data_IF_078215934024
#
_entry.id   IF_078215934024
#
_cell.length_a   1.000
_cell.length_b   1.000
_cell.length_c   1.000
_cell.angle_alpha   90.00
_cell.angle_beta   90.00
_cell.angle_gamma   90.00
#
_symmetry.space_group_name_H-M   'P 1'
#
loop_
_entity.id
_entity.type
_entity.pdbx_description
1 polymer ?
#
# COMPACT_ATOMS: atom_id res chain seq x y z
N UNK A 1 -10.00 18.47 0.86
CA UNK A 1 -9.75 17.60 0.90
C UNK A 1 -8.34 17.02 1.13
N UNK A 2 -7.87 16.02 1.98
CA UNK A 2 -6.52 16.25 2.42
C UNK A 2 -6.34 14.75 1.22
N UNK A 3 -4.87 14.93 1.07
CA UNK A 3 -4.16 13.98 0.27
C UNK A 3 -3.56 12.34 0.92
N UNK A 4 -4.28 11.79 0.31
CA UNK A 4 -4.30 9.66 1.27
C UNK A 4 -2.84 9.69 0.99
N UNK A 5 -2.48 8.86 2.13
CA UNK A 5 -1.26 8.35 1.48
C UNK A 5 -1.32 6.27 1.30
N UNK A 6 -1.10 6.00 0.50
CA UNK A 6 -0.97 5.09 -0.03
C UNK A 6 0.27 4.48 -0.87
N UNK A 7 0.27 3.49 -0.79
CA UNK A 7 1.68 2.73 -0.69
C UNK A 7 1.66 1.45 -1.92
N UNK A 8 2.63 1.72 -3.19
CA UNK A 8 2.31 0.12 -3.79
C UNK A 8 3.85 -0.42 -3.30
N UNK A 9 3.51 -1.88 -3.66
CA UNK A 9 5.19 -2.53 -3.30
C UNK A 9 4.84 -3.71 -4.60
N UNK A 10 5.88 -4.18 -4.57
CA UNK A 10 6.37 -5.51 -5.62
C UNK A 10 5.97 -6.84 -5.31
N UNK A 11 4.86 -7.00 -5.00
CA UNK A 11 4.33 -8.50 -4.30
C UNK A 11 3.06 -8.29 -5.37
N UNK A 12 2.91 -9.32 -5.91
CA UNK A 12 1.54 -9.59 -6.43
C UNK A 12 0.88 -10.48 -6.24
N UNK A 13 -0.11 -10.87 -6.23
CA UNK A 13 -1.17 -12.47 -6.54
C UNK A 13 -0.60 -13.45 -7.20
N UNK A 14 0.52 -14.48 -6.56
CA UNK A 14 0.90 -15.97 -7.48
C UNK A 14 -0.09 -15.80 -8.19
N UNK A 15 0.13 -16.67 -9.51
CA UNK A 15 -1.13 -17.04 -10.39
C UNK A 15 -1.35 -18.49 -9.64
N UNK A 16 -2.79 -18.81 -9.98
CA UNK A 16 -3.43 -19.62 -9.43
C UNK A 16 -3.23 -20.26 -7.71
N UNK A 17 -3.33 -18.44 -7.35
CA UNK A 17 -3.64 -18.44 -5.90
C UNK A 17 -4.97 -19.04 -5.35
N UNK A 18 -5.50 -19.10 -4.17
CA UNK A 18 -6.66 -19.91 -3.87
C UNK A 18 -6.87 -19.86 -2.38
N UNK A 19 -7.80 -20.04 -1.31
CA UNK A 19 -7.99 -19.62 -0.08
C UNK A 19 -6.83 -20.62 0.73
N UNK A 20 -6.18 -21.44 0.57
CA UNK A 20 -5.42 -21.71 1.31
C UNK A 20 -3.88 -20.82 1.38
N UNK A 21 -3.30 -19.97 0.10
CA UNK A 21 -2.56 -18.68 -0.01
C UNK A 21 -3.20 -17.60 0.88
N UNK A 22 -4.41 -17.47 0.71
CA UNK A 22 -4.94 -15.98 1.62
C UNK A 22 -4.63 -16.42 3.12
N UNK A 23 -5.20 -17.59 3.51
CA UNK A 23 -5.24 -18.19 4.94
C UNK A 23 -3.51 -17.72 5.32
N UNK A 24 -2.63 -18.40 4.61
CA UNK A 24 -1.07 -18.73 4.78
C UNK A 24 -1.13 -16.95 4.56
N UNK A 25 -1.22 -16.24 4.04
CA UNK A 25 -0.85 -14.74 3.86
C UNK A 25 -1.67 -14.18 5.37
N UNK A 26 -2.55 -13.97 5.74
CA UNK A 26 -3.51 -13.88 6.69
C UNK A 26 -2.86 -14.39 8.23
N UNK A 27 -1.94 -15.32 8.10
CA UNK A 27 -1.30 -16.22 9.55
C UNK A 27 0.03 -15.08 9.72
N UNK A 28 0.55 -15.05 8.22
CA UNK A 28 1.91 -14.09 8.69
C UNK A 28 1.30 -12.95 8.96
N UNK A 29 0.47 -12.00 8.38
CA UNK A 29 0.22 -10.74 9.03
C UNK A 29 -0.33 -10.23 10.55
N UNK A 30 -0.95 -11.73 10.89
CA UNK A 30 -1.65 -12.03 12.67
C UNK A 30 -0.44 -11.84 13.68
N UNK A 31 0.83 -12.78 12.63
CA UNK A 31 1.91 -12.69 13.44
C UNK A 31 2.84 -11.70 13.63
N UNK A 32 2.89 -10.50 12.95
CA UNK A 32 3.31 -9.24 12.51
C UNK A 32 3.06 -8.87 14.74
N UNK A 33 2.24 -8.88 15.06
CA UNK A 33 2.00 -8.21 16.23
C UNK A 33 1.61 -7.21 16.09
N UNK A 34 1.05 -6.04 15.17
CA UNK A 34 1.15 -4.45 14.85
C UNK A 34 0.22 -3.96 15.78
N UNK A 35 0.46 -2.57 16.49
CA UNK A 35 -0.06 -2.03 17.53
C UNK A 35 -1.73 -2.20 17.00
N UNK A 36 -2.47 -2.19 18.09
CA UNK A 36 -3.68 -1.61 17.59
C UNK A 36 -3.98 -0.89 18.30
N UNK A 37 -3.10 0.29 18.54
CA UNK A 37 -3.11 1.62 19.03
C UNK A 37 -2.83 2.25 18.14
N UNK A 38 -3.62 3.69 17.57
CA UNK A 38 -3.39 4.20 16.36
C UNK A 38 -3.95 6.15 16.95
N UNK A 39 -3.11 7.27 15.85
CA UNK A 39 -4.08 8.31 16.26
C UNK A 39 -4.99 8.72 15.13
N UNK A 40 -6.26 9.30 15.43
CA UNK A 40 -7.43 9.71 14.79
C UNK A 40 -6.98 10.70 14.06
N UNK A 41 -8.24 10.94 13.45
CA UNK A 41 -7.59 12.32 12.28
C UNK A 41 -7.82 13.68 13.24
N UNK A 42 -7.86 13.67 14.61
CA UNK A 42 -8.31 14.72 15.32
C UNK A 42 -6.99 14.70 16.73
N UNK A 43 -5.80 13.71 16.36
CA UNK A 43 -5.35 13.73 16.97
C UNK A 43 -5.07 13.19 18.57
N UNK A 44 -6.54 12.16 18.65
CA UNK A 44 -6.77 11.40 19.83
C UNK A 44 -6.45 9.54 19.73
N UNK A 45 -5.72 9.38 20.75
CA UNK A 45 -5.08 8.12 20.82
C UNK A 45 -6.41 7.29 20.64
N UNK A 46 -6.14 5.82 19.74
CA UNK A 46 -7.68 4.91 19.57
C UNK A 46 -7.04 3.67 20.09
N UNK A 47 -7.72 2.65 20.12
CA UNK A 47 -7.44 0.94 20.14
C UNK A 47 -8.49 0.49 19.15
N UNK A 48 -8.34 -0.03 18.18
CA UNK A 48 -9.06 -1.24 17.84
C UNK A 48 -9.07 -2.88 17.50
N UNK A 49 -9.11 -3.80 18.44
CA UNK A 49 -8.68 -4.89 18.83
C UNK A 49 -9.57 -5.71 17.81
N UNK A 50 -10.46 -5.17 16.67
CA UNK A 50 -11.19 -6.46 15.60
C UNK A 50 -10.19 -7.50 14.85
N UNK A 51 -10.25 -8.10 14.97
CA UNK A 51 -9.24 -9.32 14.20
C UNK A 51 -9.07 -8.97 12.29
N UNK A 52 -7.61 -9.73 12.18
CA UNK A 52 -7.50 -9.79 10.73
C UNK A 52 -8.55 -10.55 10.24
N UNK A 53 -9.11 -10.06 9.36
CA UNK A 53 -9.77 -11.02 8.10
C UNK A 53 -9.57 -10.42 6.83
N UNK A 54 -9.79 -11.13 5.86
CA UNK A 54 -9.56 -10.85 4.35
C UNK A 54 -11.00 -11.42 3.44
N UNK A 55 -10.64 -10.75 2.51
CA UNK A 55 -12.20 -10.58 1.88
C UNK A 55 -12.00 -10.28 0.09
N UNK A 56 -12.12 -10.92 -0.86
CA UNK A 56 -12.24 -10.97 -2.42
C UNK A 56 -12.70 -9.55 -2.90
N UNK A 57 -12.16 -9.06 -3.54
CA UNK A 57 -12.39 -7.31 -4.53
C UNK A 57 -12.86 -7.67 -5.62
N UNK A 58 -14.04 -7.52 -5.55
CA UNK A 58 -14.87 -7.90 -7.09
C UNK A 58 -15.59 -7.49 -7.67
N UNK A 59 -15.17 -6.80 -9.11
CA UNK A 59 -15.82 -6.16 -9.96
C UNK A 59 -16.83 -6.72 -10.68
N UNK A 60 -17.61 -5.92 -11.33
CA UNK A 60 -18.94 -6.45 -12.17
C UNK A 60 -18.42 -5.97 -13.16
N UNK A 61 -18.07 -7.17 -14.43
CA UNK A 61 -17.80 -7.19 -15.67
C UNK A 61 -19.32 -7.44 -16.56
N UNK A 62 -19.24 -6.08 -16.93
CA UNK A 62 -20.64 -5.99 -18.39
C UNK A 62 -20.40 -7.18 -19.07
N UNK A 63 -19.49 -6.91 -19.92
CA UNK A 63 -19.01 -8.17 -21.06
C UNK A 63 -19.58 -9.19 -20.28
N UNK A 64 -19.17 -9.82 -19.23
CA UNK A 64 -19.67 -10.74 -18.59
C UNK A 64 -20.67 -11.65 -18.25
N UNK A 65 -21.73 -10.32 -17.90
CA UNK A 65 -22.38 -10.34 -16.90
C UNK A 65 -22.43 -11.26 -15.39
N UNK A 66 -21.39 -11.03 -15.00
CA UNK A 66 -20.67 -11.41 -13.35
C UNK A 66 -19.70 -10.79 -12.93
N UNK A 67 -19.52 -10.52 -11.66
CA UNK A 67 -18.40 -10.59 -10.76
C UNK A 67 -17.25 -11.19 -10.68
N UNK A 68 -15.94 -10.51 -10.86
CA UNK A 68 -14.62 -11.67 -10.95
C UNK A 68 -13.79 -11.06 -9.69
N UNK A 69 -13.38 -12.00 -9.83
CA UNK A 69 -12.26 -11.63 -8.36
C UNK A 69 -11.35 -10.56 -9.11
N UNK A 70 -10.71 -9.28 -8.35
CA UNK A 70 -9.74 -8.81 -9.74
C UNK A 70 -8.83 -8.57 -7.91
N UNK A 71 -8.78 -8.87 -6.76
CA UNK A 71 -7.69 -8.97 -6.10
C UNK A 71 -8.61 -9.32 -4.56
N UNK A 72 -7.78 -9.26 -3.68
CA UNK A 72 -7.75 -9.87 -2.09
C UNK A 72 -7.08 -8.58 -1.26
N UNK A 73 -8.28 -8.11 0.04
CA UNK A 73 -8.41 -7.17 0.60
C UNK A 73 -7.80 -8.03 2.14
N UNK A 74 -6.38 -8.02 2.49
CA UNK A 74 -6.44 -8.29 4.00
C UNK A 74 -6.65 -7.20 5.03
N UNK A 75 -7.83 -7.42 5.96
CA UNK A 75 -8.16 -5.98 6.19
C UNK A 75 -7.35 -6.42 7.69
N UNK A 76 -7.13 -5.46 8.84
CA UNK A 76 -7.11 -5.10 10.21
C UNK A 76 -7.52 -3.84 10.32
N UNK A 77 -8.44 -4.07 11.50
CA UNK A 77 -9.03 -2.62 11.71
C UNK A 77 -7.98 -1.42 11.75
N UNK A 78 -6.44 -1.33 12.17
CA UNK A 78 -5.61 -0.38 12.23
C UNK A 78 -5.79 -0.07 10.52
N UNK A 79 -4.83 1.31 10.82
CA UNK A 79 -5.09 2.40 9.61
C UNK A 79 -3.87 1.55 7.90
N UNK A 80 -3.80 0.30 7.98
CA UNK A 80 -3.52 -0.75 6.83
C UNK A 80 -4.04 -1.68 6.12
N UNK A 81 -4.38 -1.50 5.07
CA UNK A 81 -5.18 -2.49 4.59
C UNK A 81 -4.49 -2.87 3.15
N UNK A 82 -3.59 -4.26 3.08
CA UNK A 82 -3.02 -4.65 2.74
C UNK A 82 -3.80 -5.23 1.47
N UNK A 83 -3.95 -4.78 0.02
CA UNK A 83 -4.50 -5.62 -1.24
C UNK A 83 -3.31 -6.09 -2.00
N UNK A 84 -3.58 -7.42 -2.58
CA UNK A 84 -3.56 -7.74 -3.54
C UNK A 84 -3.28 -7.86 -4.62
N UNK A 85 -3.35 -7.17 -6.11
CA UNK A 85 -3.69 -7.74 -7.04
C UNK A 85 -2.89 -8.89 -7.95
N UNK A 86 -3.25 -8.88 -8.99
CA UNK A 86 -2.42 -10.06 -10.18
C UNK A 86 -1.53 -9.54 -10.33
N UNK A 87 -1.04 -8.37 -10.45
CA UNK A 87 0.58 -7.40 -10.93
C UNK A 87 0.90 -6.58 -10.01
N UNK A 88 0.62 -6.37 -9.41
CA UNK A 88 0.88 -5.54 -7.84
C UNK A 88 0.17 -5.58 -6.87
N UNK A 89 0.54 -5.47 -5.73
CA UNK A 89 0.61 -4.61 -4.25
C UNK A 89 0.15 -3.51 -4.25
N UNK A 90 -0.50 -3.26 -2.75
CA UNK A 90 -1.12 -1.89 -2.44
C UNK A 90 -1.21 -2.35 -1.36
N UNK A 91 -0.99 -1.42 -0.27
CA UNK A 91 -1.20 -0.92 1.19
C UNK A 91 -1.89 0.68 1.18
N UNK A 92 -3.30 0.90 1.69
CA UNK A 92 -4.08 1.50 2.04
C UNK A 92 -3.62 2.39 3.11
N UNK A 93 -3.66 3.47 4.00
CA UNK A 93 -3.47 4.05 4.78
C UNK A 93 -4.20 5.12 5.29
N UNK A 94 -5.15 5.47 6.27
CA UNK A 94 -5.97 6.14 6.50
C UNK A 94 -5.18 7.87 6.86
N UNK A 95 -3.43 7.68 6.64
CA UNK A 95 -2.57 8.56 6.76
C UNK A 95 -2.54 9.74 5.40
N UNK A 96 -2.39 10.68 5.80
CA UNK A 96 -2.14 11.93 4.65
C UNK A 96 -0.82 12.28 4.03
N UNK A 97 -0.41 12.16 2.65
CA UNK A 97 0.68 12.30 2.44
C UNK A 97 1.42 13.09 2.64
N UNK A 98 1.47 14.19 3.22
CA UNK A 98 1.82 14.99 3.84
C UNK A 98 2.36 14.37 5.40
N UNK A 99 2.15 13.43 5.97
CA UNK A 99 2.34 12.82 6.48
C UNK A 99 3.97 12.08 6.67
N UNK A 100 4.21 12.01 5.61
CA UNK A 100 5.35 11.50 4.76
C UNK A 100 6.76 12.43 5.48
N UNK A 101 6.25 13.84 5.46
CA UNK A 101 7.26 15.07 5.91
C UNK A 101 7.13 15.03 7.73
N UNK A 102 7.05 14.55 8.45
CA UNK A 102 6.94 14.29 9.31
C UNK A 102 7.62 13.30 9.97
N UNK A 103 8.73 13.88 10.62
CA UNK A 103 9.54 12.37 11.46
C UNK A 103 8.91 11.73 12.61
N UNK A 104 8.09 11.93 13.33
CA UNK A 104 7.12 11.57 13.93
C UNK A 104 6.62 10.76 13.51
N UNK A 105 5.90 10.62 12.24
CA UNK A 105 5.13 9.76 11.87
C UNK A 105 5.98 8.51 10.93
N UNK A 106 6.81 9.15 10.12
CA UNK A 106 8.27 8.38 9.70
C UNK A 106 8.52 7.43 10.74
N UNK A 107 8.93 7.38 11.70
CA UNK A 107 9.77 6.43 13.01
C UNK A 107 8.49 5.88 13.72
N UNK A 108 7.53 5.89 13.21
CA UNK A 108 5.60 5.34 13.68
C UNK A 108 5.24 4.46 12.94
N UNK A 109 4.96 4.82 11.74
CA UNK A 109 4.25 4.10 10.13
C UNK A 109 4.86 3.38 9.57
N UNK A 110 6.18 4.10 9.32
CA UNK A 110 7.00 3.24 8.19
C UNK A 110 7.22 1.95 8.48
N UNK A 111 7.94 1.46 9.88
CA UNK A 111 8.61 0.50 10.18
C UNK A 111 7.30 -0.63 10.53
N UNK A 112 5.89 -0.51 10.31
CA UNK A 112 4.91 -1.31 10.07
C UNK A 112 4.73 -1.25 8.73
N UNK A 113 4.66 -0.58 7.80
CA UNK A 113 4.31 -0.82 6.58
C UNK A 113 5.53 -1.44 5.77
N UNK A 114 6.84 -1.58 6.07
CA UNK A 114 7.87 -2.15 5.74
C UNK A 114 7.55 -3.62 6.74
N UNK A 115 7.20 -3.82 7.74
CA UNK A 115 6.89 -5.50 7.97
C UNK A 115 5.56 -6.02 7.37
N UNK A 116 4.59 -5.23 6.97
CA UNK A 116 3.40 -5.32 6.30
C UNK A 116 4.31 -6.21 4.75
N UNK A 117 4.77 -5.34 3.95
CA UNK A 117 5.38 -5.42 2.63
C UNK A 117 6.38 -6.75 2.77
N UNK A 118 7.16 -7.00 3.68
CA UNK A 118 8.13 -7.92 3.73
C UNK A 118 7.40 -9.29 4.45
N UNK A 119 5.87 -9.15 5.07
CA UNK A 119 5.19 -10.57 5.54
C UNK A 119 4.67 -10.99 4.25
N UNK A 120 3.97 -10.40 3.05
CA UNK A 120 3.43 -10.16 1.59
C UNK A 120 4.06 -10.52 0.72
N UNK A 121 6.28 -10.53 1.10
CA UNK A 121 7.21 -11.03 0.38
C UNK A 121 7.92 -9.83 -0.54
N UNK A 122 7.61 -8.64 -0.14
CA UNK A 122 8.09 -7.64 -0.99
C UNK A 122 9.35 -6.99 -0.23
N UNK A 123 10.26 -6.27 -1.02
CA UNK A 123 11.24 -5.95 -0.41
C UNK A 123 11.12 -4.77 -0.89
N UNK A 124 10.22 -3.62 -1.82
CA UNK A 124 10.03 -2.34 -1.70
C UNK A 124 9.22 -1.80 -1.22
N UNK A 125 8.80 -0.33 -1.00
CA UNK A 125 7.16 0.13 -1.74
C UNK A 125 7.38 2.09 -2.29
N UNK A 126 6.73 1.73 -3.26
CA UNK A 126 6.75 3.45 -3.72
C UNK A 126 5.72 4.16 -2.75
N UNK A 127 6.18 5.26 -2.45
CA UNK A 127 4.89 6.11 -2.21
C UNK A 127 4.06 6.92 -2.47
N UNK A 128 2.88 6.94 -2.96
CA UNK A 128 2.02 7.74 -3.54
C UNK A 128 1.10 8.43 -3.05
N UNK A 129 0.44 9.34 -3.58
CA UNK A 129 -0.71 10.64 -3.26
C UNK A 129 -1.65 10.38 -4.07
N UNK A 130 -3.11 10.47 -3.27
CA UNK A 130 -3.62 11.01 -4.98
C UNK A 130 -4.23 12.27 -4.91
N UNK A 131 -3.28 12.86 -5.17
CA UNK A 131 -3.31 14.23 -5.92
C UNK A 131 -2.16 14.05 -7.19
N UNK A 132 -2.09 15.05 -8.28
CA UNK A 132 -1.70 14.99 -9.35
C UNK A 132 -0.21 15.05 -8.94
N UNK A 133 1.00 15.26 -9.53
CA UNK A 133 1.22 14.25 -10.54
C UNK A 133 1.04 12.19 -10.51
N UNK A 134 0.70 12.35 -8.55
CA UNK A 134 1.20 11.07 -8.11
C UNK A 134 -0.07 10.05 -8.46
N UNK A 135 -1.44 10.25 -8.10
CA UNK A 135 -2.41 9.74 -8.44
C UNK A 135 -2.64 9.06 -9.54
N UNK A 136 -2.48 9.14 -10.81
CA UNK A 136 -2.39 8.39 -11.97
C UNK A 136 -1.59 7.28 -11.85
N UNK A 137 -0.35 6.87 -10.84
CA UNK A 137 0.51 5.98 -10.68
C UNK A 137 -0.22 5.06 -9.92
N UNK A 138 -1.20 5.71 -9.01
CA UNK A 138 -2.61 4.84 -7.93
C UNK A 138 -3.38 3.89 -8.64
N UNK A 139 -4.00 4.79 -9.59
CA UNK A 139 -4.70 4.57 -10.53
C UNK A 139 -4.63 3.19 -12.04
N UNK A 140 -3.14 3.40 -12.16
CA UNK A 140 -2.62 2.36 -13.07
C UNK A 140 -2.40 0.72 -11.74
N UNK A 141 -2.14 1.03 -10.33
CA UNK A 141 -1.99 0.04 -9.80
C UNK A 141 -3.31 -0.67 -9.36
N UNK A 142 -4.76 0.00 -9.75
CA UNK A 142 -5.60 -0.42 -9.27
C UNK A 142 -6.34 -1.19 -10.88
N UNK A 143 -5.18 -0.97 -11.90
CA UNK A 143 -5.60 -1.85 -13.05
C UNK A 143 -4.92 -3.18 -12.90
N UNK A 144 -5.86 -4.14 -12.84
CA UNK A 144 -5.61 -5.20 -12.53
C UNK A 144 -4.30 -5.99 -13.87
N UNK A 145 -3.97 -5.28 -14.56
CA UNK A 145 -3.40 -5.52 -16.07
C UNK A 145 -2.02 -4.98 -15.85
N UNK A 146 -1.59 -3.63 -15.30
CA UNK A 146 -0.32 -2.86 -15.14
C UNK A 146 0.74 -3.41 -13.80
N UNK A 147 1.50 -3.81 -14.12
CA UNK A 147 2.68 -4.44 -13.62
C UNK A 147 3.09 -3.17 -12.58
N UNK A 148 3.86 -3.45 -11.57
CA UNK A 148 4.53 -2.64 -10.79
C UNK A 148 5.71 -2.50 -11.18
N UNK A 149 6.35 -3.01 -12.08
CA UNK A 149 7.62 -2.38 -13.10
C UNK A 149 7.29 -1.98 -14.26
N UNK A 150 6.25 -1.81 -14.69
CA UNK A 150 5.83 -0.83 -15.84
C UNK A 150 4.84 0.36 -14.69
N UNK A 151 4.72 0.41 -13.49
CA UNK A 151 4.28 1.87 -13.10
C UNK A 151 5.71 2.49 -12.88
N UNK A 152 6.46 1.74 -12.04
CA UNK A 152 8.04 2.05 -11.96
C UNK A 152 8.82 2.79 -13.39
N UNK A 153 8.65 2.15 -14.15
CA UNK A 153 9.55 2.34 -15.47
C UNK A 153 8.94 3.69 -15.70
N UNK A 154 7.38 3.94 -16.24
CA UNK A 154 7.00 5.07 -16.16
C UNK A 154 7.06 6.12 -15.63
N UNK A 155 7.52 6.18 -13.94
CA UNK A 155 7.04 7.19 -12.76
C UNK A 155 8.93 7.26 -13.32
N UNK A 156 9.53 6.71 -13.16
CA UNK A 156 11.56 7.28 -13.91
C UNK A 156 11.47 7.86 -14.56
N UNK A 157 10.46 7.21 -16.16
CA UNK A 157 10.95 8.20 -17.37
C UNK A 157 10.35 9.41 -17.01
N UNK A 158 9.23 9.56 -16.57
CA UNK A 158 7.88 11.25 -16.02
C UNK A 158 8.65 11.83 -15.27
N UNK A 159 9.08 11.37 -14.03
CA UNK A 159 9.37 12.27 -12.87
C UNK A 159 10.69 12.02 -12.08
N UNK A 160 11.33 11.44 -13.18
CA UNK A 160 12.54 10.60 -13.12
C UNK A 160 13.20 10.27 -11.72
N UNK A 161 14.33 10.21 -10.83
CA UNK A 161 14.73 9.16 -10.24
C UNK A 161 13.92 9.32 -8.70
N UNK A 162 13.51 8.77 -7.97
CA UNK A 162 13.17 8.44 -6.87
C UNK A 162 13.90 9.12 -5.67
N UNK A 163 13.21 9.45 -4.62
CA UNK A 163 14.22 9.93 -3.38
C UNK A 163 13.84 8.50 -2.43
N UNK A 164 15.10 8.72 -1.90
CA UNK A 164 15.44 6.98 -1.19
C UNK A 164 16.15 7.77 0.03
N UNK A 165 15.94 8.73 0.39
CA UNK A 165 16.45 9.40 1.83
C UNK A 165 15.38 9.89 2.32
N UNK A 166 14.81 10.01 3.38
CA UNK A 166 14.22 10.72 4.08
C UNK A 166 13.99 12.44 4.00
N UNK A 167 15.57 12.74 4.47
CA UNK A 167 16.23 13.69 4.90
C UNK A 167 15.97 14.68 3.60
N UNK A 168 16.07 13.98 2.52
CA UNK A 168 15.75 14.32 1.02
C UNK A 168 14.97 15.10 0.81
N UNK A 169 13.06 14.52 1.79
CA UNK A 169 11.96 15.07 0.90
C UNK A 169 12.11 16.53 1.28
N UNK A 170 11.38 16.81 0.21
CA UNK A 170 10.78 18.87 0.05
C UNK A 170 9.24 18.76 0.06
N UNK A 171 8.93 19.22 1.07
CA UNK A 171 6.63 19.01 1.18
C UNK A 171 6.76 20.33 0.32
N UNK A 172 7.38 21.12 -0.31
CA UNK A 172 7.19 22.01 -1.23
C UNK A 172 6.91 21.63 -3.05
N UNK A 173 7.78 20.11 -2.95
CA UNK A 173 8.12 19.65 -4.13
C UNK A 173 7.21 18.21 -4.61
N UNK A 174 5.89 18.93 -5.85
CA UNK A 174 5.10 17.93 -5.83
C UNK A 174 5.49 17.03 -7.09
N UNK A 175 6.55 17.29 -7.45
CA UNK A 175 7.45 16.12 -8.67
C UNK A 175 7.83 15.02 -8.11
N UNK A 176 8.03 14.46 -7.01
CA UNK A 176 8.93 13.79 -6.47
C UNK A 176 7.97 12.85 -5.75
N UNK A 177 8.71 11.64 -5.94
CA UNK A 177 8.40 10.60 -5.08
C UNK A 177 9.26 9.63 -4.26
N UNK A 178 8.91 9.02 -3.40
CA UNK A 178 9.36 8.43 -2.05
C UNK A 178 9.70 6.77 -2.24
N UNK A 179 10.73 6.04 -2.82
CA UNK A 179 10.95 4.87 -2.67
C UNK A 179 11.52 4.67 -1.85
N UNK A 180 10.96 3.52 -1.13
CA UNK A 180 11.80 2.33 0.25
C UNK A 180 12.74 1.45 0.01
N UNK A 181 13.62 1.31 0.06
CA UNK A 181 13.70 -0.37 0.17
C UNK A 181 13.94 -0.64 1.29
N UNK A 182 13.57 -2.21 1.64
CA UNK A 182 14.31 -3.01 2.79
C UNK A 182 15.25 -3.66 2.06
N UNK A 183 16.46 -4.11 3.06
CA UNK A 183 17.25 -5.23 3.23
C UNK A 183 16.78 -6.34 3.43
N UNK A 184 17.37 -7.26 2.93
CA UNK A 184 16.70 -8.81 2.76
C UNK A 184 17.30 -9.43 4.15
#
# INVERSE_FOLDING_TARGET
MGITLTAITNVSLPPNHGKAYYVAVLEKLKALNLSTTYIDHNGKECIDDTPWRYYKELVWLESKNREEEVGVVFENPTWYEPILYPEVGYIMTDHRYNFLFDAAFYQRTRPNIEKLAKALGGTEVIWLSDAEPLWKYEELAYDAETSYEEIKTLMLKELGLPITQHSVLDPNNDNHYFLDKFEV
#
